data_IF_229378184174
#
_entry.id   IF_229378184174
#
_cell.length_a   1.000
_cell.length_b   1.000
_cell.length_c   1.000
_cell.angle_alpha   90.00
_cell.angle_beta   90.00
_cell.angle_gamma   90.00
#
_symmetry.space_group_name_H-M   'P 1'
#
loop_
_entity.id
_entity.type
_entity.pdbx_description
1 polymer ?
#
# COMPACT_ATOMS: atom_id res chain seq x y z
N UNK A 1 -7.96 16.36 -3.63
CA UNK A 1 -7.29 15.45 -2.78
C UNK A 1 -6.49 15.65 -1.88
N UNK A 2 -6.31 14.56 -0.97
CA UNK A 2 -6.12 14.81 0.49
C UNK A 2 -4.78 15.35 0.61
N UNK A 3 -4.96 16.66 0.99
CA UNK A 3 -3.48 17.84 1.34
C UNK A 3 -3.06 17.54 2.55
N UNK A 4 -2.16 16.41 3.68
CA UNK A 4 -1.55 16.40 4.33
C UNK A 4 0.01 15.61 4.07
N UNK A 5 0.93 16.48 3.08
CA UNK A 5 1.87 16.08 3.24
C UNK A 5 2.49 16.29 4.74
N UNK A 6 3.87 15.90 5.09
CA UNK A 6 4.07 15.48 6.37
C UNK A 6 4.91 16.90 6.40
N UNK A 7 5.24 17.67 5.58
CA UNK A 7 6.24 18.82 5.19
C UNK A 7 5.11 20.35 5.58
N UNK A 8 3.68 19.94 5.28
CA UNK A 8 2.83 20.47 5.72
C UNK A 8 2.26 20.84 7.27
N UNK A 9 2.07 19.59 8.26
CA UNK A 9 2.61 19.58 9.65
C UNK A 9 3.42 20.70 10.46
N UNK A 10 3.44 21.91 10.01
CA UNK A 10 4.53 22.48 10.69
C UNK A 10 4.22 23.87 11.55
N UNK A 11 2.86 24.15 11.32
CA UNK A 11 1.74 25.27 12.02
C UNK A 11 1.07 24.61 13.15
N UNK A 12 -0.17 24.04 12.43
CA UNK A 12 -1.25 23.47 13.01
C UNK A 12 -1.49 22.00 12.91
N UNK A 13 -1.24 21.44 14.12
CA UNK A 13 -1.48 20.06 13.97
C UNK A 13 -3.03 19.67 13.39
N UNK A 14 -2.98 19.20 12.12
CA UNK A 14 -4.40 18.46 11.55
C UNK A 14 -4.33 17.06 12.73
N UNK A 15 -4.80 17.07 13.59
CA UNK A 15 -4.72 15.67 14.30
C UNK A 15 -5.30 14.69 13.68
N UNK A 16 -6.38 14.51 12.94
CA UNK A 16 -7.24 13.93 12.19
C UNK A 16 -7.80 14.59 10.64
N UNK A 17 -7.64 13.95 9.18
CA UNK A 17 -8.43 14.84 8.43
C UNK A 17 -8.97 13.27 7.69
N UNK A 18 -10.31 13.45 7.93
CA UNK A 18 -11.21 12.34 7.32
C UNK A 18 -11.67 12.59 6.29
N UNK A 19 -11.04 12.18 4.93
CA UNK A 19 -12.14 12.90 3.53
C UNK A 19 -11.84 11.35 2.77
N UNK A 20 -12.94 11.45 1.71
CA UNK A 20 -12.52 10.13 0.78
C UNK A 20 -11.80 10.60 -0.47
N UNK A 21 -10.39 11.43 -0.37
CA UNK A 21 -9.92 12.24 -1.55
C UNK A 21 -9.06 10.88 -1.46
N UNK A 22 -8.38 11.11 -2.77
CA UNK A 22 -7.33 10.07 -2.88
C UNK A 22 -6.41 10.47 -2.84
N UNK A 23 -5.31 10.27 -2.44
CA UNK A 23 -3.97 10.99 -1.30
C UNK A 23 -3.00 11.71 -2.84
N UNK A 24 -2.37 12.75 -2.37
CA UNK A 24 -1.35 13.00 -2.96
C UNK A 24 -0.70 12.70 -3.37
N UNK A 25 0.11 12.24 -4.61
CA UNK A 25 1.48 11.53 -4.86
C UNK A 25 2.60 12.19 -4.13
N UNK A 26 2.81 13.58 -3.71
CA UNK A 26 3.63 13.20 -2.28
C UNK A 26 3.57 12.93 -1.53
N UNK A 27 2.34 11.80 -1.17
CA UNK A 27 1.84 11.44 0.43
C UNK A 27 2.16 9.94 0.14
N UNK A 28 1.59 9.54 -1.13
CA UNK A 28 2.45 8.12 -1.66
C UNK A 28 3.52 7.78 -1.42
N UNK A 29 4.79 9.01 -2.01
CA UNK A 29 6.27 8.89 -1.69
C UNK A 29 6.30 9.02 -0.47
N UNK A 30 6.13 9.92 0.26
CA UNK A 30 6.70 9.91 2.08
C UNK A 30 6.66 8.77 2.71
N UNK A 31 4.88 7.90 2.28
CA UNK A 31 4.95 6.53 2.48
C UNK A 31 6.00 5.48 1.79
N UNK A 32 6.44 5.31 1.25
CA UNK A 32 7.27 4.59 -0.27
C UNK A 32 8.63 4.80 0.79
N UNK A 33 9.20 5.97 1.21
CA UNK A 33 10.31 6.32 1.50
C UNK A 33 10.85 5.78 2.91
N UNK A 34 9.87 6.03 3.71
CA UNK A 34 9.42 5.69 5.19
C UNK A 34 9.56 4.05 5.41
N UNK A 35 8.75 3.26 4.32
CA UNK A 35 8.80 1.81 4.18
C UNK A 35 9.85 1.13 3.30
N UNK A 36 10.81 1.92 2.49
CA UNK A 36 11.80 1.52 2.23
C UNK A 36 13.05 1.96 3.18
N UNK A 37 13.38 3.24 3.91
CA UNK A 37 14.13 3.20 5.26
C UNK A 37 13.72 1.90 6.15
N UNK A 38 12.37 1.45 6.63
CA UNK A 38 12.12 0.24 7.40
C UNK A 38 12.76 -0.51 6.66
N UNK A 39 12.62 -0.73 5.85
CA UNK A 39 13.26 -2.65 5.13
C UNK A 39 14.38 -2.74 5.21
N UNK A 40 15.45 -1.52 4.75
CA UNK A 40 16.50 -1.56 4.75
C UNK A 40 17.37 -1.42 5.91
N UNK A 41 16.71 -1.00 6.86
CA UNK A 41 17.08 -1.34 8.29
C UNK A 41 16.73 -2.57 8.37
N UNK A 42 15.84 -3.11 8.40
CA UNK A 42 15.74 -4.78 8.87
C UNK A 42 16.71 -5.54 8.44
N UNK A 43 17.03 -5.13 6.61
CA UNK A 43 17.87 -5.78 6.37
C UNK A 43 18.84 -6.06 6.98
N UNK A 44 19.87 -4.81 7.14
CA UNK A 44 20.84 -4.21 8.46
C UNK A 44 20.94 -5.64 9.74
N UNK A 45 19.84 -5.47 9.96
CA UNK A 45 19.52 -6.29 11.30
C UNK A 45 19.31 -7.64 10.56
N UNK A 46 18.80 -8.28 9.92
CA UNK A 46 18.91 -9.46 9.49
C UNK A 46 20.18 -9.90 9.13
N UNK A 47 20.89 -9.14 8.81
CA UNK A 47 22.23 -10.11 8.48
C UNK A 47 23.19 -9.57 9.69
N UNK A 48 23.04 -8.38 10.58
CA UNK A 48 23.40 -8.55 12.14
C UNK A 48 23.05 -10.06 13.00
N UNK A 49 21.98 -10.38 12.57
CA UNK A 49 21.39 -11.20 13.21
C UNK A 49 21.87 -12.97 13.12
N UNK A 50 22.25 -12.83 11.75
CA UNK A 50 22.53 -13.62 10.87
C UNK A 50 24.57 -14.21 11.76
N UNK A 51 25.30 -12.70 11.71
CA UNK A 51 26.35 -13.33 12.17
C UNK A 51 26.42 -13.62 13.39
N UNK A 52 25.26 -12.91 14.44
CA UNK A 52 25.43 -13.27 15.62
C UNK A 52 25.06 -14.94 15.72
N UNK A 53 23.88 -15.69 14.96
CA UNK A 53 23.63 -17.01 14.92
C UNK A 53 24.59 -17.82 14.51
N UNK A 54 26.29 -17.76 13.59
CA UNK A 54 27.11 -18.40 13.63
C UNK A 54 28.08 -18.08 14.57
N UNK A 55 28.24 -17.37 15.53
CA UNK A 55 28.72 -17.31 16.11
C UNK A 55 28.49 -18.07 18.04
N UNK A 56 27.09 -18.36 17.69
CA UNK A 56 26.43 -18.96 18.58
C UNK A 56 26.16 -20.17 18.64
N UNK A 57 26.58 -21.22 18.41
CA UNK A 57 26.30 -22.76 17.66
C UNK A 57 25.97 -23.51 19.08
N UNK A 58 26.06 -23.20 20.57
CA UNK A 58 25.47 -23.85 21.42
C UNK A 58 24.80 -23.10 22.73
N UNK A 59 24.32 -21.82 22.21
CA UNK A 59 24.05 -21.21 23.23
C UNK A 59 22.10 -21.59 23.97
N UNK A 60 21.53 -21.66 24.82
CA UNK A 60 20.11 -21.66 25.18
C UNK A 60 19.61 -20.94 24.37
N UNK A 61 19.45 -19.71 24.04
CA UNK A 61 19.02 -18.54 23.39
C UNK A 61 18.95 -19.08 21.82
N UNK A 62 19.38 -19.79 21.06
CA UNK A 62 19.46 -19.91 19.76
C UNK A 62 18.25 -20.17 19.03
N UNK A 63 17.44 -20.86 19.40
CA UNK A 63 16.34 -21.07 18.88
C UNK A 63 15.17 -19.41 19.38
N UNK A 64 15.15 -18.66 20.03
CA UNK A 64 15.13 -17.46 19.83
C UNK A 64 15.47 -16.38 19.09
N UNK A 65 16.84 -16.51 19.14
CA UNK A 65 17.55 -15.69 17.47
C UNK A 65 17.17 -16.02 16.31
N UNK A 66 16.89 -17.54 16.23
CA UNK A 66 16.24 -17.83 15.07
C UNK A 66 14.87 -17.37 14.73
N UNK A 67 14.09 -17.59 15.44
CA UNK A 67 12.80 -17.27 15.77
C UNK A 67 12.58 -15.44 15.60
N UNK A 68 13.44 -14.88 16.13
CA UNK A 68 13.79 -13.53 15.79
C UNK A 68 14.04 -13.04 14.06
N UNK A 69 15.22 -14.04 13.72
CA UNK A 69 15.60 -13.27 12.45
C UNK A 69 14.52 -14.09 11.47
N UNK A 70 13.61 -15.22 11.57
CA UNK A 70 12.22 -15.03 10.83
C UNK A 70 11.34 -13.65 10.58
N UNK A 71 10.71 -13.23 12.07
CA UNK A 71 10.10 -12.25 12.39
C UNK A 71 10.79 -11.23 11.56
N UNK A 72 11.95 -10.64 11.55
CA UNK A 72 12.96 -9.58 10.99
C UNK A 72 12.85 -9.71 9.76
N UNK A 73 12.66 -11.41 8.85
CA UNK A 73 12.23 -11.57 7.30
C UNK A 73 11.16 -11.04 6.84
N UNK A 74 9.84 -11.49 7.74
CA UNK A 74 8.35 -10.85 7.40
C UNK A 74 7.84 -9.44 7.34
N UNK A 75 8.97 -8.77 8.34
CA UNK A 75 8.33 -7.48 8.74
C UNK A 75 9.11 -6.79 7.41
N UNK A 76 10.12 -7.11 7.31
CA UNK A 76 11.24 -6.87 5.89
C UNK A 76 10.69 -6.81 4.40
N UNK A 77 10.16 -8.25 4.00
CA UNK A 77 9.08 -8.23 3.16
C UNK A 77 8.14 -7.36 3.21
N UNK A 78 6.95 -7.50 4.07
CA UNK A 78 5.56 -6.23 4.21
C UNK A 78 6.37 -5.17 4.19
N UNK A 79 7.11 -4.55 4.89
CA UNK A 79 8.01 -2.89 4.46
C UNK A 79 8.15 -2.99 3.15
N UNK A 80 9.30 -3.93 2.02
CA UNK A 80 9.40 -3.81 1.04
C UNK A 80 8.38 -3.84 -0.34
N UNK A 81 7.38 -4.69 0.41
CA UNK A 81 6.00 -4.59 -0.53
C UNK A 81 5.63 -3.32 -0.43
N UNK A 82 5.01 -2.65 0.53
CA UNK A 82 4.44 -1.46 0.51
C UNK A 82 5.73 -0.21 -0.50
N UNK A 83 6.62 -0.19 -0.03
CA UNK A 83 7.47 0.34 -0.68
C UNK A 83 7.31 0.64 -2.36
N UNK A 84 7.59 -0.87 -2.43
CA UNK A 84 7.63 -1.02 -4.20
C UNK A 84 6.27 -1.01 -4.66
N UNK A 85 4.86 -1.22 -4.25
CA UNK A 85 3.80 -1.11 -4.70
C UNK A 85 3.47 0.74 -5.08
N UNK A 86 3.94 1.57 -3.50
CA UNK A 86 3.79 2.71 -4.00
C UNK A 86 4.21 3.52 -4.90
N UNK A 87 5.79 2.91 -5.11
CA UNK A 87 6.35 3.24 -6.26
C UNK A 87 5.93 3.28 -7.53
N UNK A 88 5.57 2.27 -7.46
CA UNK A 88 4.66 1.19 -8.96
C UNK A 88 3.74 2.08 -9.59
N UNK A 89 3.11 2.54 -8.27
CA UNK A 89 1.80 3.03 -8.49
C UNK A 89 1.80 4.59 -8.29
N UNK A 90 2.85 5.59 -8.51
CA UNK A 90 3.35 6.66 -8.41
C UNK A 90 4.33 6.85 -10.07
N UNK A 91 4.41 5.94 -10.58
CA UNK A 91 5.28 5.49 -11.77
C UNK A 91 3.79 5.26 -12.51
N UNK A 92 3.44 4.51 -12.42
CA UNK A 92 1.94 4.49 -13.49
C UNK A 92 1.23 5.64 -13.49
N UNK A 93 0.97 5.62 -12.41
CA UNK A 93 0.02 7.93 -12.61
C UNK A 93 1.29 8.54 -13.81
N UNK A 94 2.73 8.48 -13.70
CA UNK A 94 3.37 9.35 -14.64
C UNK A 94 2.88 8.97 -15.77
N UNK A 95 2.80 7.92 -15.90
CA UNK A 95 3.10 7.03 -17.29
C UNK A 95 1.40 7.62 -17.93
N UNK A 96 0.49 7.20 -17.26
CA UNK A 96 -0.60 7.86 -17.55
C UNK A 96 -0.80 9.04 -17.33
N UNK A 97 -0.49 10.06 -17.37
CA UNK A 97 -0.25 11.54 -17.57
C UNK A 97 0.36 11.55 -18.73
N UNK A 98 1.45 11.01 -19.62
CA UNK A 98 1.92 11.14 -20.79
C UNK A 98 0.88 10.37 -21.33
N UNK A 99 0.11 9.52 -21.35
CA UNK A 99 -0.67 8.76 -22.38
C UNK A 99 -2.21 10.09 -22.31
N UNK A 100 -2.21 10.44 -21.34
CA UNK A 100 -3.66 11.25 -21.06
C UNK A 100 -3.05 12.79 -21.86
N UNK A 101 -2.00 13.18 -22.07
CA UNK A 101 -1.40 14.29 -22.93
C UNK A 101 -1.07 13.88 -24.10
N UNK A 102 -1.21 12.64 -24.64
CA UNK A 102 -1.29 12.21 -26.58
C UNK A 102 0.44 12.42 -26.28
N UNK A 103 0.92 12.36 -25.59
CA UNK A 103 2.45 12.07 -25.78
C UNK A 103 3.05 10.21 -25.72
N UNK A 104 4.07 9.87 -26.27
CA UNK A 104 4.69 8.80 -25.64
C UNK A 104 5.34 8.23 -24.46
N UNK A 105 4.96 7.11 -24.17
CA UNK A 105 5.38 7.10 -22.62
C UNK A 105 6.34 7.15 -22.40
N UNK A 106 7.45 7.59 -21.33
CA UNK A 106 8.71 8.30 -21.20
C UNK A 106 9.42 6.63 -20.72
N UNK A 107 10.26 6.44 -21.78
CA UNK A 107 11.24 5.13 -21.77
C UNK A 107 11.73 5.10 -20.75
N UNK A 108 12.34 5.81 -19.41
CA UNK A 108 12.78 6.02 -18.75
C UNK A 108 11.50 5.07 -17.28
N UNK A 109 10.93 5.97 -17.77
CA UNK A 109 9.30 5.47 -16.57
C UNK A 109 9.42 4.01 -16.73
N UNK A 110 9.05 3.47 -18.01
CA UNK A 110 8.83 2.41 -18.18
C UNK A 110 9.66 1.22 -18.38
N UNK A 111 11.00 1.58 -18.24
CA UNK A 111 11.94 0.90 -17.89
C UNK A 111 12.33 0.68 -15.99
N UNK A 112 11.58 2.22 -15.30
CA UNK A 112 11.16 1.64 -13.84
C UNK A 112 10.76 0.91 -13.61
N UNK A 113 9.03 0.66 -14.15
CA UNK A 113 8.19 0.02 -13.91
C UNK A 113 8.16 -1.21 -13.76
N UNK A 114 8.86 -2.03 -15.02
CA UNK A 114 9.77 -3.30 -15.06
C UNK A 114 10.56 -3.52 -13.80
N UNK A 115 11.29 -2.81 -14.02
CA UNK A 115 12.36 -2.66 -12.38
C UNK A 115 11.50 -3.21 -11.37
N UNK A 116 10.78 -2.29 -11.08
CA UNK A 116 10.23 -2.63 -9.92
C UNK A 116 8.80 -3.73 -9.55
N UNK A 117 8.26 -4.30 -10.61
CA UNK A 117 7.88 -5.23 -10.76
C UNK A 117 8.64 -6.61 -10.75
N UNK A 118 9.87 -6.37 -10.85
CA UNK A 118 10.60 -7.48 -11.11
C UNK A 118 11.29 -7.76 -9.23
N UNK A 119 11.45 -6.62 -8.52
CA UNK A 119 11.67 -6.86 -7.38
C UNK A 119 10.45 -6.82 -6.47
N UNK A 120 9.35 -6.63 -7.00
CA UNK A 120 8.00 -7.15 -6.53
C UNK A 120 7.73 -8.83 -6.14
N UNK A 121 8.13 -8.90 -7.30
CA UNK A 121 7.74 -10.44 -7.95
C UNK A 121 9.27 -10.96 -7.11
N UNK A 122 10.39 -11.07 -7.01
CA UNK A 122 11.59 -11.47 -6.16
C UNK A 122 11.06 -11.42 -4.85
N UNK A 123 10.73 -10.41 -3.92
CA UNK A 123 9.98 -9.99 -3.07
C UNK A 123 9.13 -11.21 -2.39
N UNK A 124 8.13 -11.26 -3.15
CA UNK A 124 6.75 -12.28 -3.27
C UNK A 124 6.97 -13.55 -3.42
N UNK A 125 9.18 -14.36 -3.66
CA UNK A 125 9.31 -15.48 -3.94
C UNK A 125 8.75 -16.32 -5.40
N UNK A 126 8.27 -15.64 -6.09
CA UNK A 126 7.87 -15.60 -7.50
C UNK A 126 6.37 -16.41 -7.30
N UNK A 127 5.59 -15.78 -6.24
CA UNK A 127 4.17 -16.17 -5.97
C UNK A 127 3.41 -15.01 -5.94
N UNK A 128 2.02 -15.55 -6.32
CA UNK A 128 0.71 -14.77 -5.96
C UNK A 128 0.63 -13.84 -7.59
N UNK A 129 -0.20 -12.32 -7.22
CA UNK A 129 -0.07 -11.82 -8.18
C UNK A 129 0.61 -10.62 -8.98
N UNK A 130 1.60 -10.62 -8.38
CA UNK A 130 2.77 -9.86 -8.65
C UNK A 130 3.32 -10.71 -10.01
N UNK A 131 3.69 -12.25 -10.18
CA UNK A 131 4.20 -13.02 -11.20
C UNK A 131 3.07 -12.54 -12.31
N UNK A 132 1.71 -12.56 -12.44
CA UNK A 132 0.42 -12.10 -13.59
C UNK A 132 0.35 -10.75 -13.95
N UNK A 133 1.25 -9.83 -12.60
CA UNK A 133 0.84 -8.59 -13.34
C UNK A 133 2.37 -8.08 -13.77
N UNK A 134 3.21 -8.83 -13.49
CA UNK A 134 4.60 -8.48 -13.91
C UNK A 134 4.39 -9.52 -15.50
N UNK A 135 3.64 -10.41 -15.82
CA UNK A 135 3.09 -10.90 -17.34
C UNK A 135 3.03 -9.73 -18.23
N UNK A 136 1.52 -9.20 -17.69
CA UNK A 136 0.76 -8.57 -18.01
C UNK A 136 1.57 -7.25 -18.73
N UNK A 137 2.36 -6.99 -17.79
CA UNK A 137 3.14 -5.90 -18.51
C UNK A 137 4.18 -5.91 -19.50
N UNK A 138 4.58 -7.12 -19.64
CA UNK A 138 5.73 -7.45 -20.60
C UNK A 138 4.91 -7.74 -22.00
N UNK A 139 3.90 -7.82 -22.03
CA UNK A 139 2.84 -8.63 -22.66
C UNK A 139 2.33 -6.68 -23.73
N UNK A 140 2.10 -6.11 -22.91
CA UNK A 140 1.33 -4.33 -23.65
C UNK A 140 1.54 -3.70 -22.18
N UNK A 141 2.74 -2.96 -22.16
CA UNK A 141 2.91 -2.06 -20.88
C UNK A 141 1.80 -0.85 -20.88
N UNK A 142 1.51 -0.11 -22.46
CA UNK A 142 0.51 0.56 -22.36
C UNK A 142 -1.00 0.58 -21.68
N UNK A 143 -1.30 -0.89 -22.54
CA UNK A 143 -2.71 -1.69 -21.60
C UNK A 143 -2.77 -1.94 -20.29
N UNK A 144 -1.40 -2.25 -19.87
CA UNK A 144 -1.38 -2.24 -18.01
C UNK A 144 -1.58 -1.26 -17.77
N UNK A 145 -0.71 -0.20 -17.65
CA UNK A 145 -0.78 1.00 -17.41
C UNK A 145 -2.40 1.54 -17.27
N UNK A 146 -2.70 1.27 -18.27
CA UNK A 146 -4.81 2.13 -18.20
C UNK A 146 -5.25 1.25 -17.39
N UNK A 147 -5.35 0.30 -16.96
CA UNK A 147 -5.82 -1.10 -16.25
C UNK A 147 -5.74 -1.02 -15.11
N UNK A 148 -4.34 -1.54 -14.46
CA UNK A 148 -4.12 -1.71 -13.27
C UNK A 148 -3.11 -0.41 -12.43
N UNK A 149 -2.91 -0.87 -11.31
CA UNK A 149 -2.04 0.50 -10.51
C UNK A 149 -3.29 1.78 -10.43
N UNK A 150 -4.96 1.74 -10.50
CA UNK A 150 -5.24 2.35 -10.69
C UNK A 150 -5.17 3.29 -9.02
N UNK A 151 -5.67 4.16 -8.72
CA UNK A 151 -6.13 4.65 -7.33
C UNK A 151 -7.68 4.50 -7.59
N UNK A 152 -8.18 3.38 -6.79
CA UNK A 152 -9.75 3.40 -7.32
C UNK A 152 -10.64 4.40 -6.22
N UNK A 153 -11.41 4.97 -6.34
CA UNK A 153 -12.29 5.52 -5.95
C UNK A 153 -13.00 4.58 -4.98
N UNK A 154 -12.76 4.40 -3.92
CA UNK A 154 -13.78 3.35 -3.19
C UNK A 154 -13.51 2.26 -3.37
N UNK A 155 -12.71 1.25 -2.94
CA UNK A 155 -13.10 -0.26 -2.54
C UNK A 155 -14.65 -0.51 -2.43
N UNK A 156 -15.33 -1.27 -2.81
CA UNK A 156 -16.73 -1.61 -2.36
C UNK A 156 -16.93 -2.59 -1.30
N UNK A 157 -15.39 -2.97 -1.10
CA UNK A 157 -15.33 -3.97 0.30
C UNK A 157 -14.85 -2.63 1.37
N UNK A 158 -14.61 -1.23 0.96
CA UNK A 158 -14.20 -0.17 1.96
C UNK A 158 -16.02 0.66 2.44
N UNK A 159 -17.10 0.08 1.89
CA UNK A 159 -18.61 0.48 2.25
C UNK A 159 -19.13 -0.65 3.31
N UNK A 160 -18.61 -1.82 2.85
CA UNK A 160 -19.25 -2.87 3.84
C UNK A 160 -18.34 -3.26 4.92
N UNK A 161 -17.42 -2.91 5.35
CA UNK A 161 -16.60 -3.40 6.15
C UNK A 161 -16.90 -2.13 7.70
N UNK A 162 -17.62 -1.55 7.46
CA UNK A 162 -17.89 -0.25 8.43
C UNK A 162 -19.66 -0.21 8.54
N UNK A 163 -19.99 -1.09 7.98
CA UNK A 163 -21.84 -1.76 8.46
C UNK A 163 -21.93 -2.81 8.68
N UNK A 164 -21.13 -3.25 10.26
CA UNK A 164 -21.71 -4.29 10.92
C UNK A 164 -22.84 -3.31 11.74
N UNK A 165 -24.05 -3.97 11.89
CA UNK A 165 -25.08 -3.41 12.92
C UNK A 165 -25.36 -2.34 12.66
N UNK A 166 -26.67 -1.70 11.63
CA UNK A 166 -27.56 -1.33 11.46
C UNK A 166 -28.88 -2.43 11.09
N UNK A 167 -30.03 -3.19 11.62
CA UNK A 167 -30.72 -3.99 10.89
C UNK A 167 -31.68 -3.68 9.80
N UNK A 168 -31.96 -4.19 9.29
CA UNK A 168 -32.48 -3.89 7.85
C UNK A 168 -33.95 -3.08 8.41
N UNK A 169 -33.96 -1.96 7.90
CA UNK A 169 -35.29 -0.77 8.07
C UNK A 169 -35.87 -1.56 6.40
N UNK A 170 -36.90 -2.14 6.61
CA UNK A 170 -37.68 -2.59 5.90
C UNK A 170 -39.03 -1.38 5.11
N UNK A 171 -38.69 -1.55 4.14
CA UNK A 171 -39.40 -0.22 3.14
C UNK A 171 -40.96 -0.62 4.33
N UNK A 172 -41.51 0.53 5.14
CA UNK A 172 -42.93 1.15 4.89
C UNK A 172 -42.88 3.04 4.63
N UNK A 173 -43.89 2.43 3.65
CA UNK A 173 -44.80 3.75 3.02
C UNK A 173 -45.27 4.89 4.19
N UNK A 174 -45.50 5.56 3.83
CA UNK A 174 -45.61 7.17 4.75
C UNK A 174 -47.20 7.06 4.60
N UNK A 175 -47.36 6.65 6.43
CA UNK A 175 -48.68 7.10 6.91
C UNK A 175 -48.59 8.18 7.79
N UNK A 176 -49.40 9.03 7.87
CA UNK A 176 -50.14 9.96 8.47
C UNK A 176 -50.57 9.72 9.91
N UNK A 177 -50.18 10.39 10.91
CA UNK A 177 -50.73 10.81 12.33
C UNK A 177 -50.18 10.98 13.35
N UNK A 178 -50.32 12.35 13.77
CA UNK A 178 -50.18 12.42 15.26
C UNK A 178 -49.60 12.33 16.43
N UNK A 179 -48.88 13.02 17.19
CA UNK A 179 -48.76 13.03 18.53
C UNK A 179 -48.39 11.96 19.15
N UNK A 180 -47.39 11.69 20.65
CA UNK A 180 -47.39 12.81 21.49
C UNK A 180 -46.37 12.11 22.46
N UNK A 181 -45.92 13.10 23.16
CA UNK A 181 -44.22 13.34 24.14
C UNK A 181 -45.14 12.20 25.28
N UNK A 182 -44.83 11.30 26.17
CA UNK A 182 -44.61 11.36 27.64
C UNK A 182 -43.44 10.68 28.00
N UNK A 183 -42.78 11.67 29.31
CA UNK A 183 -41.92 10.85 29.85
C UNK A 183 -42.44 10.40 30.68
N UNK A 184 -41.29 9.34 31.18
CA UNK A 184 -41.48 8.94 32.70
C UNK A 184 -40.09 8.07 33.10
#
# INVERSE_FOLDING_TARGET
MASTPSWESTRHAKFMQTDNAQPHFWMLEDVELRCKLTADLLDKASDLSKRLLDELPNSSDRAQFEQIQKDIDVFRRVARSYALHLRETNVAQMLRQDLAAGRPMTAALVKELGQLLDLDVANQEVRGRVVEMRRLYLENPEAFVRRYLIPVGVTLTERESFSRDLPPTDLLPPEKGTFTLTTR
#
